data_IF_739661163469
#
_entry.id   IF_739661163469
#
_cell.length_a   1.000
_cell.length_b   1.000
_cell.length_c   1.000
_cell.angle_alpha   90.00
_cell.angle_beta   90.00
_cell.angle_gamma   90.00
#
_symmetry.space_group_name_H-M   'P 1'
#
loop_
_entity.id
_entity.type
_entity.pdbx_description
1 polymer ?
#
# COMPACT_ATOMS: atom_id res chain seq x y z
N UNK A 1 16.35 22.86 12.37
CA UNK A 1 16.55 22.18 13.12
C UNK A 1 16.15 20.81 12.44
N UNK A 2 16.43 19.75 11.64
CA UNK A 2 15.89 18.62 11.59
C UNK A 2 15.71 17.91 13.13
N UNK A 3 14.87 16.87 13.36
CA UNK A 3 14.62 16.40 14.89
C UNK A 3 15.29 15.31 15.49
N UNK A 4 15.71 14.55 13.87
CA UNK A 4 15.98 13.27 13.46
C UNK A 4 15.26 11.81 14.01
N UNK A 5 13.53 12.33 14.56
CA UNK A 5 12.75 11.77 14.52
C UNK A 5 11.71 11.29 13.57
N UNK A 6 12.22 9.84 13.07
CA UNK A 6 11.24 9.33 12.28
C UNK A 6 9.60 9.32 12.06
N UNK A 7 8.73 10.02 11.09
CA UNK A 7 7.42 9.88 11.22
C UNK A 7 7.06 9.51 10.00
N UNK A 8 5.93 8.79 10.64
CA UNK A 8 5.41 8.07 9.26
C UNK A 8 3.84 8.78 8.84
N UNK A 9 3.59 9.13 7.55
CA UNK A 9 2.14 9.34 7.24
C UNK A 9 1.63 8.70 6.27
N UNK A 10 0.16 8.72 6.06
CA UNK A 10 -0.60 7.94 5.14
C UNK A 10 -0.54 8.67 4.03
N UNK A 11 -0.07 7.72 3.06
CA UNK A 11 0.28 8.21 1.55
C UNK A 11 -0.64 7.24 0.82
N UNK A 12 -0.79 8.07 -0.59
CA UNK A 12 -1.40 7.58 -2.00
C UNK A 12 -0.40 6.98 -2.51
N UNK A 13 -0.52 5.82 -2.66
CA UNK A 13 0.62 4.49 -3.35
C UNK A 13 -0.20 4.24 -4.79
N UNK A 14 0.33 5.12 -5.95
CA UNK A 14 0.36 5.16 -7.51
C UNK A 14 1.14 4.53 -7.81
N UNK A 15 0.84 2.73 -8.30
CA UNK A 15 2.21 2.62 -9.12
C UNK A 15 2.64 2.94 -10.15
N UNK A 16 1.95 3.28 -10.96
CA UNK A 16 2.51 4.43 -12.38
C UNK A 16 3.26 5.74 -11.47
N UNK A 17 3.61 6.24 -10.30
CA UNK A 17 4.03 7.29 -9.76
C UNK A 17 5.24 7.06 -9.11
N UNK A 18 6.38 7.24 -9.47
CA UNK A 18 7.82 6.71 -8.75
C UNK A 18 7.87 7.52 -6.97
N UNK A 19 6.95 8.13 -6.73
CA UNK A 19 6.70 9.36 -5.32
C UNK A 19 5.14 9.01 -4.64
N UNK A 20 5.18 8.67 -3.44
CA UNK A 20 4.58 8.62 -2.86
C UNK A 20 3.43 10.26 -2.42
N UNK A 21 2.30 10.23 -2.80
CA UNK A 21 1.54 11.55 -2.93
C UNK A 21 0.66 11.12 -1.19
N UNK A 22 1.33 12.64 -0.66
CA UNK A 22 0.19 13.00 0.92
C UNK A 22 -0.87 13.84 0.73
N UNK A 23 -1.87 13.76 1.20
CA UNK A 23 -3.18 14.44 0.86
C UNK A 23 -3.01 15.31 1.74
N UNK A 24 -3.47 16.92 1.80
CA UNK A 24 -3.50 18.15 2.86
C UNK A 24 -4.49 17.67 3.00
N UNK A 25 -5.48 17.10 3.30
CA UNK A 25 -6.77 17.03 3.92
C UNK A 25 -7.01 15.95 5.34
N UNK A 26 -5.81 14.88 4.59
CA UNK A 26 -5.06 13.81 6.13
C UNK A 26 -4.38 14.41 7.18
N UNK A 27 -3.11 15.45 6.46
CA UNK A 27 -2.46 16.31 7.46
C UNK A 27 -3.82 17.43 8.23
N UNK A 28 -4.41 17.82 7.51
CA UNK A 28 -5.35 18.56 8.01
C UNK A 28 -6.19 18.08 9.83
N UNK A 29 -6.58 17.28 9.41
CA UNK A 29 -6.97 15.86 10.28
C UNK A 29 -6.80 15.58 11.55
N UNK A 30 -5.70 15.46 11.09
CA UNK A 30 -4.24 15.00 11.85
C UNK A 30 -3.46 16.62 12.80
N UNK A 31 -4.32 17.47 12.75
CA UNK A 31 -3.42 18.80 13.24
C UNK A 31 -2.38 19.33 13.04
N UNK A 32 -1.90 18.63 11.64
CA UNK A 32 -0.96 19.92 10.96
C UNK A 32 -1.34 21.24 10.01
N UNK A 33 -0.35 21.98 10.49
CA UNK A 33 -0.51 23.41 9.65
C UNK A 33 0.22 23.46 7.98
N UNK A 34 0.28 24.30 7.46
CA UNK A 34 0.56 24.33 5.95
C UNK A 34 1.13 25.63 5.85
N UNK A 35 1.94 26.32 5.14
CA UNK A 35 2.17 27.82 5.21
C UNK A 35 3.45 27.41 3.69
N UNK A 36 2.92 28.31 2.80
CA UNK A 36 3.72 28.14 1.46
C UNK A 36 3.59 30.40 1.10
N UNK A 37 4.74 30.45 0.64
CA UNK A 37 5.24 31.19 0.16
C UNK A 37 6.90 31.42 -1.37
N UNK A 38 6.40 32.00 -2.36
CA UNK A 38 7.85 31.75 -3.29
C UNK A 38 7.96 30.55 -3.52
N UNK A 39 7.14 29.88 -3.64
CA UNK A 39 7.07 28.56 -4.08
C UNK A 39 7.76 27.53 -3.70
N UNK A 40 7.51 28.08 -2.31
CA UNK A 40 8.10 26.98 -0.65
C UNK A 40 6.47 26.51 -0.16
N UNK A 41 6.72 25.00 0.45
CA UNK A 41 5.88 24.93 1.64
C UNK A 41 6.45 24.20 2.54
N UNK A 42 6.34 24.81 3.72
CA UNK A 42 6.22 24.06 5.21
C UNK A 42 5.01 23.69 5.89
N UNK A 43 5.49 22.62 6.01
CA UNK A 43 4.35 21.42 7.05
C UNK A 43 4.93 21.78 8.32
N UNK A 44 4.01 21.63 9.72
CA UNK A 44 4.04 22.12 10.78
C UNK A 44 3.49 21.15 11.78
N UNK A 45 3.54 20.87 13.29
CA UNK A 45 2.60 20.69 13.94
C UNK A 45 2.73 21.15 15.53
N UNK A 46 2.27 22.52 15.74
CA UNK A 46 2.39 23.35 16.43
C UNK A 46 3.78 24.80 16.02
N UNK A 47 4.59 24.93 17.17
CA UNK A 47 6.04 25.36 16.57
C UNK A 47 6.95 24.37 16.04
N UNK A 48 7.24 22.90 15.96
CA UNK A 48 8.20 22.26 14.82
C UNK A 48 7.82 22.37 13.34
N UNK A 49 8.38 22.59 12.85
CA UNK A 49 8.48 21.90 10.90
C UNK A 49 8.52 20.68 10.68
N UNK A 50 7.91 20.11 10.24
CA UNK A 50 7.85 18.84 10.17
C UNK A 50 8.45 18.13 8.70
N UNK A 51 7.70 18.95 7.52
CA UNK A 51 8.60 18.74 6.22
C UNK A 51 8.60 20.00 5.69
N UNK A 52 9.54 19.81 4.36
CA UNK A 52 9.52 21.50 3.74
C UNK A 52 9.47 21.11 2.24
N UNK A 53 9.28 21.55 1.54
CA UNK A 53 8.69 21.20 -0.28
C UNK A 53 9.26 22.63 -0.73
N UNK A 54 9.19 22.22 -2.29
CA UNK A 54 9.22 23.29 -3.27
C UNK A 54 8.31 22.79 -4.04
N UNK A 55 8.21 23.90 -4.77
CA UNK A 55 6.60 23.96 -5.87
C UNK A 55 7.44 23.35 -7.14
N UNK A 56 7.09 22.12 -7.69
CA UNK A 56 7.67 21.44 -9.46
C UNK A 56 6.77 21.35 -9.61
N UNK A 57 6.38 21.81 -11.33
CA UNK A 57 5.14 21.08 -12.52
C UNK A 57 4.16 21.67 -11.64
N UNK A 58 3.60 22.46 -10.75
CA UNK A 58 2.57 22.68 -10.00
C UNK A 58 2.06 21.71 -8.71
N UNK A 59 3.11 20.86 -8.74
CA UNK A 59 3.01 20.33 -7.45
C UNK A 59 4.13 20.31 -6.41
N UNK A 60 3.76 20.31 -5.37
CA UNK A 60 5.41 20.50 -4.02
C UNK A 60 5.82 19.27 -3.97
N UNK A 61 7.02 19.39 -4.45
CA UNK A 61 7.55 18.09 -4.27
C UNK A 61 8.75 18.24 -2.63
N UNK A 62 8.36 17.67 -1.81
CA UNK A 62 8.70 17.07 -0.59
C UNK A 62 10.61 17.01 -0.46
N UNK A 63 11.31 18.45 0.25
CA UNK A 63 12.60 18.27 0.83
C UNK A 63 13.00 17.42 1.70
N UNK A 64 14.06 16.73 1.59
CA UNK A 64 14.07 15.54 2.36
C UNK A 64 14.50 14.03 2.18
N UNK A 65 15.29 13.04 2.78
CA UNK A 65 15.12 12.03 2.56
C UNK A 65 13.62 11.25 3.36
N UNK A 66 12.87 11.24 2.42
CA UNK A 66 12.14 10.02 3.00
C UNK A 66 13.06 8.86 2.58
N UNK A 67 13.14 8.18 4.06
CA UNK A 67 13.44 7.19 3.91
C UNK A 67 12.30 6.56 3.48
N UNK A 68 11.87 5.27 2.16
CA UNK A 68 10.51 4.64 1.78
C UNK A 68 11.13 4.03 2.75
N UNK A 69 10.15 4.25 4.08
CA UNK A 69 9.62 3.88 5.60
C UNK A 69 9.34 2.37 4.43
N UNK A 70 9.60 1.04 5.27
CA UNK A 70 9.58 0.05 5.29
C UNK A 70 8.07 0.08 5.41
N UNK A 71 7.39 -0.03 4.83
CA UNK A 71 5.73 -0.30 4.94
C UNK A 71 6.09 -1.18 6.33
N UNK A 72 5.77 -1.07 7.78
CA UNK A 72 6.01 -1.85 8.49
C UNK A 72 4.69 -2.55 7.94
N UNK A 73 4.85 -3.69 7.17
CA UNK A 73 4.25 -4.61 7.40
C UNK A 73 4.43 -5.29 8.91
N UNK A 74 3.61 -4.97 9.76
CA UNK A 74 3.85 -5.32 11.11
C UNK A 74 4.22 -6.56 10.67
N UNK A 75 5.81 -6.57 11.28
CA UNK A 75 6.30 -8.32 11.41
C UNK A 75 5.66 -8.29 12.96
N UNK A 76 4.61 -8.67 12.86
CA UNK A 76 3.82 -9.64 14.08
C UNK A 76 4.61 -10.95 14.06
N UNK A 77 5.64 -10.82 14.52
CA UNK A 77 6.23 -12.21 15.11
C UNK A 77 5.34 -13.21 14.64
N UNK A 78 5.99 -13.96 13.43
CA UNK A 78 5.92 -15.47 12.60
C UNK A 78 4.57 -15.75 12.90
N UNK A 79 3.27 -15.38 13.10
CA UNK A 79 2.04 -15.39 12.39
C UNK A 79 2.01 -16.12 11.17
N UNK A 80 2.15 -17.13 10.95
CA UNK A 80 1.57 -17.79 9.75
C UNK A 80 0.57 -17.39 8.73
N UNK A 81 0.14 -16.02 8.49
CA UNK A 81 -0.79 -15.49 7.80
C UNK A 81 -0.89 -16.28 6.61
N UNK A 82 -2.41 -16.73 6.96
CA UNK A 82 -2.77 -17.33 5.14
C UNK A 82 -3.11 -16.23 4.51
N UNK A 83 -1.77 -16.14 3.92
CA UNK A 83 -2.35 -14.86 2.69
C UNK A 83 -3.04 -15.64 1.14
N UNK A 84 -3.34 -16.74 1.20
CA UNK A 84 -4.37 -17.38 0.07
C UNK A 84 -5.48 -16.60 -0.61
N UNK A 85 -6.44 -15.66 0.01
CA UNK A 85 -6.99 -15.11 -0.50
C UNK A 85 -6.37 -13.55 -1.00
N UNK A 86 -5.29 -13.77 -0.64
CA UNK A 86 -4.74 -12.02 -1.23
C UNK A 86 -4.07 -12.45 -2.33
N UNK A 87 -3.66 -13.61 -2.37
CA UNK A 87 -2.70 -14.25 -3.71
C UNK A 87 -3.88 -14.20 -4.52
N UNK A 88 -5.27 -14.91 -4.30
CA UNK A 88 -6.29 -15.22 -4.77
C UNK A 88 -6.48 -14.27 -5.89
N UNK A 89 -6.85 -13.11 -5.21
CA UNK A 89 -7.26 -11.64 -5.33
C UNK A 89 -5.99 -11.25 -6.58
N UNK A 90 -4.97 -11.19 -6.50
CA UNK A 90 -3.93 -10.78 -6.75
C UNK A 90 -3.59 -10.88 -8.73
N UNK A 91 -4.28 -12.46 -8.47
CA UNK A 91 -3.60 -13.38 -9.52
C UNK A 91 -4.71 -13.70 -10.52
N UNK A 92 -6.14 -12.49 -10.50
CA UNK A 92 -7.15 -12.83 -11.11
C UNK A 92 -8.03 -13.73 -10.68
N UNK A 93 -8.42 -13.56 -9.35
CA UNK A 93 -8.50 -15.13 -8.73
C UNK A 93 -8.75 -16.46 -8.90
N UNK A 94 -7.60 -16.57 -9.03
CA UNK A 94 -6.81 -17.82 -9.24
C UNK A 94 -7.39 -18.85 -8.39
N UNK A 95 -7.53 -20.20 -9.04
CA UNK A 95 -8.04 -21.13 -7.85
C UNK A 95 -6.93 -21.55 -6.91
N UNK A 96 -7.19 -21.99 -5.72
CA UNK A 96 -6.35 -22.49 -4.21
C UNK A 96 -5.60 -23.65 -5.21
N UNK A 97 -5.61 -24.75 -5.82
CA UNK A 97 -4.63 -25.35 -6.92
C UNK A 97 -3.42 -24.49 -7.34
N UNK A 98 -4.35 -23.48 -8.06
CA UNK A 98 -3.01 -22.97 -8.84
C UNK A 98 -2.11 -22.30 -7.59
N UNK A 99 -2.59 -20.99 -6.57
CA UNK A 99 -1.69 -21.16 -5.57
C UNK A 99 -1.44 -21.79 -5.22
N UNK A 100 -1.71 -23.24 -4.60
CA UNK A 100 -0.26 -24.50 -3.98
C UNK A 100 0.63 -24.85 -5.02
N UNK A 101 0.61 -24.81 -6.43
CA UNK A 101 1.39 -24.89 -7.35
C UNK A 101 2.72 -23.29 -7.37
N UNK A 102 1.98 -22.62 -6.93
CA UNK A 102 3.00 -21.30 -7.51
C UNK A 102 3.53 -21.29 -6.03
N UNK A 103 3.39 -21.45 -4.84
CA UNK A 103 4.00 -21.66 -3.59
C UNK A 103 4.94 -22.77 -3.42
N UNK A 104 4.55 -23.60 -3.96
CA UNK A 104 5.45 -24.90 -4.14
C UNK A 104 6.94 -24.76 -5.29
N UNK A 105 6.63 -23.72 -5.93
CA UNK A 105 7.71 -22.93 -7.27
C UNK A 105 8.30 -21.99 -6.29
N UNK A 106 7.93 -21.47 -4.88
CA UNK A 106 8.80 -20.32 -4.34
C UNK A 106 8.11 -18.85 -4.87
N UNK A 107 7.04 -18.75 -5.50
CA UNK A 107 6.91 -17.84 -7.05
C UNK A 107 5.79 -16.85 -5.92
N UNK A 108 5.46 -16.92 -4.72
CA UNK A 108 4.27 -15.96 -3.63
C UNK A 108 5.29 -15.73 -2.69
N UNK A 109 6.67 -15.31 -2.91
CA UNK A 109 7.46 -14.25 -1.78
C UNK A 109 7.61 -15.16 -0.66
N UNK A 110 7.94 -16.57 -0.13
CA UNK A 110 7.50 -17.34 0.39
C UNK A 110 6.42 -17.19 1.30
N UNK A 111 5.13 -16.54 0.95
CA UNK A 111 4.04 -17.37 1.55
C UNK A 111 3.26 -18.79 1.53
N UNK A 112 3.10 -19.07 2.75
CA UNK A 112 2.09 -20.48 2.87
C UNK A 112 0.75 -20.39 2.55
N UNK A 113 0.49 -20.65 1.38
CA UNK A 113 -0.78 -20.77 1.09
C UNK A 113 -2.26 -21.87 1.71
N UNK A 114 -2.88 -21.45 2.96
CA UNK A 114 -4.14 -22.72 3.29
C UNK A 114 -5.39 -22.54 2.33
N UNK A 115 -6.45 -22.60 2.71
CA UNK A 115 -7.60 -23.05 2.25
C UNK A 115 -8.16 -21.95 1.88
N UNK A 116 -9.07 -21.94 0.89
CA UNK A 116 -9.38 -20.52 0.36
C UNK A 116 -10.70 -20.44 0.75
N UNK A 117 -11.18 -19.37 1.85
CA UNK A 117 -12.51 -19.29 1.56
C UNK A 117 -13.32 -18.62 0.51
N UNK A 118 -14.46 -19.04 0.72
CA UNK A 118 -15.76 -18.64 -0.10
C UNK A 118 -16.02 -16.67 -0.89
N UNK A 119 -15.67 -16.53 -2.32
CA UNK A 119 -15.24 -15.73 -3.28
C UNK A 119 -16.50 -15.59 -3.95
N UNK A 120 -17.33 -14.45 -3.12
CA UNK A 120 -18.12 -14.28 -4.11
C UNK A 120 -18.34 -13.91 -5.97
N UNK A 121 -17.19 -13.25 -6.26
CA UNK A 121 -16.60 -12.60 -6.93
C UNK A 121 -16.49 -14.17 -8.31
N UNK A 122 -15.88 -15.18 -7.45
CA UNK A 122 -15.81 -15.79 -8.47
C UNK A 122 -16.61 -17.21 -8.72
N UNK A 123 -17.84 -17.22 -7.96
CA UNK A 123 -18.87 -17.96 -8.26
C UNK A 123 -19.97 -17.15 -8.83
N UNK A 124 -20.00 -15.44 -9.13
CA UNK A 124 -20.85 -14.66 -10.06
C UNK A 124 -20.19 -14.62 -11.14
N UNK A 125 -18.66 -15.04 -11.12
CA UNK A 125 -18.12 -14.86 -12.55
C UNK A 125 -17.69 -15.99 -13.12
N UNK A 126 -18.24 -17.25 -12.15
CA UNK A 126 -17.99 -18.89 -13.35
C UNK A 126 -19.36 -18.89 -14.23
N UNK A 127 -19.36 -18.75 -15.34
CA UNK A 127 -20.91 -19.47 -16.24
C UNK A 127 -20.80 -20.51 -15.56
N UNK A 128 -21.79 -21.38 -15.35
CA UNK A 128 -22.03 -22.99 -15.14
C UNK A 128 -21.74 -23.62 -16.21
N UNK A 129 -20.98 -24.12 -16.77
CA UNK A 129 -20.71 -25.14 -17.30
C UNK A 129 -21.29 -26.32 -17.14
N UNK A 130 -22.67 -26.56 -17.35
CA UNK A 130 -23.46 -27.48 -17.33
C UNK A 130 -23.50 -27.86 -18.82
N UNK A 131 -23.08 -29.05 -19.59
CA UNK A 131 -23.63 -29.78 -20.02
C UNK A 131 -23.13 -30.29 -21.35
N UNK A 132 -22.76 -32.02 -21.54
CA UNK A 132 -23.79 -32.82 -20.88
C UNK A 132 -23.09 -34.31 -21.64
N UNK A 133 -23.76 -35.67 -20.82
CA UNK A 133 -23.63 -36.72 -21.36
C UNK A 133 -24.97 -37.04 -22.49
N UNK A 134 -24.01 -37.14 -23.96
CA UNK A 134 -24.99 -37.73 -24.71
C UNK A 134 -23.86 -38.30 -25.47
#
# INVERSE_FOLDING_TARGET
>A
MYDGMVRTFDAWYVPSLRKNLISMGTLDKQGYSFSGNDGQITVSKGALVVMKGKLQHDIYVMLGNSFQGTVSRSHSLEQHVDNTKLWHCRLGHMSERGLVVLSKQGLLSGAMTGKLKFCESCVMGKPMEEAGIL
#
